data_IF_613456024346
#
_entry.id   IF_613456024346
#
_cell.length_a   1.000
_cell.length_b   1.000
_cell.length_c   1.000
_cell.angle_alpha   90.00
_cell.angle_beta   90.00
_cell.angle_gamma   90.00
#
_symmetry.space_group_name_H-M   'P 1'
#
loop_
_entity.id
_entity.type
_entity.pdbx_description
1 polymer ?
#
# COMPACT_ATOMS: atom_id res chain seq x y z
N UNK A 1 -14.75 -7.44 -10.21
CA UNK A 1 -13.39 -7.62 -9.01
C UNK A 1 -13.36 -6.33 -8.25
N UNK A 2 -13.00 -6.40 -7.17
CA UNK A 2 -13.63 -5.41 -6.04
C UNK A 2 -12.15 -4.78 -5.48
N UNK A 3 -11.43 -5.28 -6.19
CA UNK A 3 -9.66 -4.09 -6.35
C UNK A 3 -9.49 -2.78 -6.90
N UNK A 4 -9.34 -1.72 -6.94
CA UNK A 4 -9.43 -0.93 -8.01
C UNK A 4 -8.18 -0.64 -7.25
N UNK A 5 -7.17 0.98 -8.23
CA UNK A 5 -6.31 1.41 -8.60
C UNK A 5 -6.64 2.20 -7.44
N UNK A 6 -5.35 2.51 -6.37
CA UNK A 6 -5.59 3.18 -5.34
C UNK A 6 -6.17 2.26 -3.93
N UNK A 7 -6.34 1.50 -4.01
CA UNK A 7 -6.53 0.74 -2.67
C UNK A 7 -5.51 -0.03 -2.04
N UNK A 8 -5.64 -0.05 -1.06
CA UNK A 8 -4.55 -0.85 -0.14
C UNK A 8 -4.47 -2.57 -0.21
N UNK A 9 -3.29 -3.50 -0.42
CA UNK A 9 -3.88 -4.89 -0.48
C UNK A 9 -2.76 -5.53 0.19
N UNK A 10 -3.24 -6.63 1.16
CA UNK A 10 -2.28 -7.44 1.87
C UNK A 10 -2.10 -8.52 0.70
N UNK A 11 -1.09 -8.91 0.16
CA UNK A 11 0.05 -10.07 -0.58
C UNK A 11 -0.15 -11.19 0.49
N UNK A 12 -1.23 -11.80 -0.07
CA UNK A 12 -1.59 -13.40 0.64
C UNK A 12 -0.99 -14.81 -0.19
N UNK A 13 -0.07 -14.59 -1.09
CA UNK A 13 0.84 -15.71 -1.64
C UNK A 13 2.01 -15.10 -2.30
N UNK A 14 2.83 -15.78 -2.35
CA UNK A 14 4.27 -15.34 -2.88
C UNK A 14 5.44 -15.07 -2.19
N UNK A 15 6.21 -14.21 -2.58
CA UNK A 15 7.47 -13.88 -1.58
C UNK A 15 7.19 -12.64 -0.63
N UNK A 16 6.18 -12.02 -1.47
CA UNK A 16 5.39 -10.96 -0.39
C UNK A 16 4.38 -11.10 0.05
N UNK A 17 4.13 -12.39 0.71
CA UNK A 17 2.95 -12.81 1.50
C UNK A 17 3.20 -12.12 2.56
N UNK A 18 2.24 -11.21 3.19
CA UNK A 18 2.27 -10.68 4.49
C UNK A 18 2.48 -8.97 4.38
N UNK A 19 2.95 -8.99 3.06
CA UNK A 19 3.09 -7.16 3.12
C UNK A 19 1.92 -6.46 2.25
N UNK A 20 2.18 -5.53 2.70
CA UNK A 20 1.30 -4.02 2.20
C UNK A 20 1.89 -3.27 1.02
N UNK A 21 0.74 -3.17 0.49
CA UNK A 21 1.11 -2.48 -1.30
C UNK A 21 -0.30 -1.41 -1.50
N UNK A 22 -0.08 -0.39 -2.11
CA UNK A 22 -1.09 0.63 -2.89
C UNK A 22 -0.49 -0.30 -4.52
N UNK A 23 -2.34 -0.56 -5.20
CA UNK A 23 -2.87 -0.55 -6.18
C UNK A 23 -1.92 0.59 -6.86
N UNK A 24 -1.36 0.57 -7.94
CA UNK A 24 -1.45 1.69 -8.46
C UNK A 24 -1.53 2.06 -9.95
N UNK A 25 -1.64 0.63 -10.67
CA UNK A 25 -2.65 0.61 -11.58
C UNK A 25 -3.40 -0.78 -11.86
N UNK A 26 -4.28 -0.80 -13.15
CA UNK A 26 -5.19 -2.44 -13.04
C UNK A 26 -4.87 -3.12 -14.08
N UNK A 27 -4.62 -3.67 -14.64
CA UNK A 27 -4.43 -4.90 -15.63
C UNK A 27 -5.41 -6.10 -16.20
N UNK A 28 -6.56 -5.68 -16.54
CA UNK A 28 -7.13 -7.11 -16.44
C UNK A 28 -7.42 -8.05 -15.52
N UNK A 29 -6.82 -9.24 -14.94
CA UNK A 29 -6.65 -9.86 -13.43
C UNK A 29 -4.98 -9.41 -13.10
N UNK A 30 -4.49 -9.07 -13.24
CA UNK A 30 -3.41 -8.51 -12.14
C UNK A 30 -3.30 -6.98 -12.24
N UNK A 31 -2.66 -6.65 -11.07
CA UNK A 31 -2.28 -5.42 -10.26
C UNK A 31 -1.18 -5.09 -10.68
N UNK A 32 -0.75 -3.92 -10.87
CA UNK A 32 0.78 -3.58 -9.97
C UNK A 32 0.68 -2.43 -8.93
N UNK A 33 1.51 -3.16 -7.85
CA UNK A 33 1.48 -2.79 -6.55
C UNK A 33 3.28 -2.37 -6.39
N UNK A 34 2.94 -1.21 -5.53
CA UNK A 34 4.20 -0.54 -4.71
C UNK A 34 4.04 -0.42 -3.81
N UNK A 35 5.34 -0.05 -3.01
CA UNK A 35 5.14 0.57 -1.12
C UNK A 35 6.20 1.37 -0.94
N UNK A 36 6.85 2.12 -2.39
CA UNK A 36 7.46 2.93 -1.97
C UNK A 36 8.97 2.64 -1.32
N UNK A 37 9.30 1.42 -1.20
CA UNK A 37 10.63 0.95 -0.68
C UNK A 37 11.03 -0.26 -1.17
N UNK A 38 10.29 -1.31 -0.89
CA UNK A 38 10.95 -2.95 -1.68
C UNK A 38 10.39 -2.82 -2.96
N UNK A 39 9.53 -2.21 -3.28
CA UNK A 39 9.06 -1.85 -5.02
C UNK A 39 8.33 -0.72 -4.66
N UNK A 40 8.99 -0.20 -5.52
CA UNK A 40 9.13 1.35 -6.03
C UNK A 40 8.45 1.34 -7.06
N UNK A 41 7.78 2.71 -7.66
CA UNK A 41 7.02 3.21 -8.64
C UNK A 41 7.18 2.98 -9.82
N UNK A 42 8.94 2.82 -9.90
CA UNK A 42 9.91 2.43 -10.97
C UNK A 42 10.14 1.37 -11.33
N UNK A 43 9.35 0.13 -10.26
CA UNK A 43 9.23 -0.87 -10.56
C UNK A 43 8.70 -1.18 -10.00
N UNK A 44 7.03 -1.74 -10.20
CA UNK A 44 6.21 -2.05 -9.24
C UNK A 44 5.66 -3.62 -9.82
N UNK A 45 5.30 -4.50 -8.47
CA UNK A 45 4.99 -5.70 -8.68
C UNK A 45 3.81 -5.93 -9.08
N UNK A 46 4.29 -7.16 -10.36
CA UNK A 46 2.78 -7.29 -11.20
C UNK A 46 2.39 -8.63 -10.51
N UNK A 47 0.99 -8.29 -9.79
CA UNK A 47 0.32 -9.35 -9.27
C UNK A 47 -1.23 -9.94 -9.56
N UNK A 48 -1.32 -11.52 -9.56
CA UNK A 48 -2.61 -11.82 -9.95
C UNK A 48 -3.98 -10.92 -8.56
N UNK A 49 -4.77 -10.47 -8.96
CA UNK A 49 -6.28 -9.66 -8.11
C UNK A 49 -6.30 -11.00 -7.27
N UNK A 50 -5.93 -12.45 -7.30
CA UNK A 50 -6.53 -13.70 -6.32
C UNK A 50 -5.26 -13.38 -5.34
N UNK A 51 -4.22 -13.09 -5.72
CA UNK A 51 -3.17 -13.76 -4.51
C UNK A 51 -2.96 -12.41 -3.40
N UNK A 52 -4.11 -11.76 -3.51
CA UNK A 52 -3.93 -10.17 -2.48
C UNK A 52 -5.31 -9.88 -1.91
N UNK A 53 -5.41 -9.47 -0.94
CA UNK A 53 -6.75 -9.23 -0.43
C UNK A 53 -6.73 -7.45 0.19
N UNK A 54 -8.05 -6.80 -0.33
CA UNK A 54 -7.81 -5.62 0.17
C UNK A 54 -8.34 -5.45 1.61
N UNK A 55 -6.95 -4.54 1.95
CA UNK A 55 -6.90 -3.70 3.23
C UNK A 55 -7.52 -2.58 3.50
N UNK A 56 -7.72 -2.01 2.56
CA UNK A 56 -8.32 -0.43 3.03
C UNK A 56 -8.22 0.26 1.66
N UNK A 57 -7.88 1.61 1.49
CA UNK A 57 -7.96 2.80 0.43
C UNK A 57 -6.86 3.78 0.71
N UNK A 58 -6.09 4.18 0.12
CA UNK A 58 -5.53 5.20 0.38
C UNK A 58 -5.83 6.55 1.04
N UNK A 59 -5.25 7.15 1.65
CA UNK A 59 -5.29 8.56 1.72
C UNK A 59 -6.22 9.25 0.75
N UNK A 60 -7.19 10.16 0.77
CA UNK A 60 -8.13 10.77 -0.26
C UNK A 60 -7.18 11.30 -0.72
N UNK A 61 -6.01 12.19 -0.44
CA UNK A 61 -5.14 13.12 -1.41
C UNK A 61 -3.80 12.33 -2.19
N UNK A 62 -3.90 11.21 -1.55
CA UNK A 62 -3.33 9.95 -2.72
C UNK A 62 -3.90 9.44 -3.54
N UNK A 63 -5.23 9.13 -3.39
CA UNK A 63 -6.10 8.43 -3.99
C UNK A 63 -6.35 9.24 -5.20
N UNK A 64 -6.39 10.71 -4.68
CA UNK A 64 -6.99 11.11 -6.01
C UNK A 64 -5.90 11.75 -7.36
N UNK A 65 -4.53 11.54 -6.82
CA UNK A 65 -3.97 11.69 -7.51
C UNK A 65 -3.23 10.25 -8.24
N UNK A 66 -3.69 9.40 -7.70
CA UNK A 66 -3.44 7.88 -8.48
C UNK A 66 -4.38 8.34 -9.27
N UNK A 67 -5.76 8.34 -9.15
CA UNK A 67 -6.99 8.17 -10.01
C UNK A 67 -6.84 8.99 -11.28
N UNK A 68 -6.25 10.06 -10.96
CA UNK A 68 -5.91 11.07 -11.78
C UNK A 68 -4.61 10.91 -13.03
N UNK A 69 -3.98 10.18 -12.58
CA UNK A 69 -2.53 10.03 -13.56
C UNK A 69 -1.38 10.80 -12.79
N UNK A 70 -1.38 11.41 -12.07
CA UNK A 70 -0.75 12.45 -11.44
C UNK A 70 0.56 11.91 -10.71
N UNK A 71 1.70 12.87 -11.11
CA UNK A 71 3.06 12.14 -10.57
C UNK A 71 2.86 11.72 -9.10
N UNK A 72 3.14 11.08 -8.33
CA UNK A 72 3.71 10.65 -7.01
C UNK A 72 4.75 10.39 -7.11
N UNK A 73 5.12 9.86 -5.56
CA UNK A 73 6.65 9.80 -5.43
C UNK A 73 6.80 8.56 -4.39
N UNK A 74 7.84 8.25 -3.93
CA UNK A 74 7.88 6.92 -3.01
C UNK A 74 7.84 7.07 -1.81
N UNK A 75 8.01 8.70 -1.50
CA UNK A 75 8.04 9.14 -0.40
C UNK A 75 6.17 9.18 0.23
N UNK A 76 5.97 9.68 -0.89
CA UNK A 76 4.23 9.74 -0.44
C UNK A 76 3.46 8.53 -0.41
N UNK A 77 3.77 7.19 -0.88
CA UNK A 77 3.23 5.88 -0.78
C UNK A 77 4.01 5.04 0.80
N UNK A 78 4.96 5.65 1.02
CA UNK A 78 5.96 5.24 2.48
C UNK A 78 5.09 5.95 3.91
N UNK A 79 4.90 7.43 3.24
CA UNK A 79 4.21 7.81 4.74
C UNK A 79 2.47 7.56 4.45
N UNK A 80 2.30 7.05 3.68
CA UNK A 80 0.76 6.76 3.51
C UNK A 80 0.54 5.36 4.04
N UNK A 81 1.57 4.30 4.17
CA UNK A 81 1.78 3.27 4.88
C UNK A 81 1.84 3.49 6.23
N UNK A 82 2.81 4.11 6.60
CA UNK A 82 3.01 4.48 7.83
C UNK A 82 1.78 5.15 8.72
N UNK A 83 1.05 6.31 7.60
CA UNK A 83 -0.06 6.32 8.37
C UNK A 83 -1.04 4.97 8.44
N UNK A 84 -1.55 4.38 7.61
CA UNK A 84 -2.48 3.21 7.53
C UNK A 84 -1.67 2.51 8.70
N UNK A 85 -0.54 2.02 9.24
CA UNK A 85 0.16 1.03 10.20
C UNK A 85 0.10 1.54 11.54
N UNK A 86 0.02 2.97 11.88
CA UNK A 86 -0.41 3.79 12.96
C UNK A 86 -1.81 4.13 13.37
N UNK A 87 -2.69 4.28 12.65
CA UNK A 87 -3.84 4.19 12.67
C UNK A 87 -4.91 2.65 13.45
N UNK A 88 -3.90 1.54 12.57
CA UNK A 88 -4.57 0.42 12.70
C UNK A 88 -3.54 -0.99 13.24
N UNK A 89 -2.25 -0.21 13.80
CA UNK A 89 -1.73 -1.11 14.38
C UNK A 89 -0.80 -1.55 14.70
N UNK A 90 -0.39 -1.56 14.95
CA UNK A 90 0.07 -2.15 15.65
C UNK A 90 0.76 -2.53 16.20
N UNK A 91 0.29 -2.36 16.54
CA UNK A 91 1.01 -2.74 17.67
C UNK A 91 1.93 -3.30 17.30
N UNK A 92 2.23 -3.47 17.53
CA UNK A 92 3.37 -3.48 18.02
C UNK A 92 3.85 -3.14 18.38
N UNK A 93 4.16 -3.03 18.68
CA UNK A 93 4.82 -2.50 18.70
C UNK A 93 5.27 -1.92 19.89
N UNK A 94 5.17 -2.01 19.52
CA UNK A 94 5.48 -1.46 20.15
C UNK A 94 5.84 -0.77 20.49
N UNK A 95 5.72 -1.05 21.11
CA UNK A 95 5.54 -0.06 21.17
C UNK A 95 5.54 0.58 21.40
N UNK A 96 5.69 0.51 21.47
CA UNK A 96 6.00 1.40 21.53
C UNK A 96 6.43 2.17 21.54
N UNK A 97 6.20 2.18 21.77
CA UNK A 97 6.57 2.88 21.79
C UNK A 97 6.00 3.45 21.69
N UNK A 98 6.51 3.80 22.64
CA UNK A 98 6.08 4.00 22.01
C UNK A 98 6.21 4.78 22.38
N UNK A 99 6.22 4.99 23.05
CA UNK A 99 6.22 5.29 22.76
C UNK A 99 6.24 6.08 22.48
N UNK A 100 6.43 5.99 22.85
CA UNK A 100 6.63 7.03 22.06
C UNK A 100 6.63 7.53 21.83
N UNK A 101 6.70 8.33 22.34
CA UNK A 101 6.85 8.62 21.62
C UNK A 101 7.02 9.49 21.53
N UNK A 102 6.69 9.56 21.72
CA UNK A 102 6.64 10.44 21.23
C UNK A 102 6.27 10.97 20.93
N UNK A 103 6.33 11.40 21.30
CA UNK A 103 6.48 11.77 20.64
C UNK A 103 6.04 11.76 20.38
#
# INVERSE_FOLDING_TARGET
MDIAKSDLVLATAGREKGRLFFVVDVQNEYLLLADGRSRRLEAPKRKKCRHVQRAGAAPEELAAKLRSNEIITNSELRKALAVYRGEHGNQDQEGSTLWQNPT
#
